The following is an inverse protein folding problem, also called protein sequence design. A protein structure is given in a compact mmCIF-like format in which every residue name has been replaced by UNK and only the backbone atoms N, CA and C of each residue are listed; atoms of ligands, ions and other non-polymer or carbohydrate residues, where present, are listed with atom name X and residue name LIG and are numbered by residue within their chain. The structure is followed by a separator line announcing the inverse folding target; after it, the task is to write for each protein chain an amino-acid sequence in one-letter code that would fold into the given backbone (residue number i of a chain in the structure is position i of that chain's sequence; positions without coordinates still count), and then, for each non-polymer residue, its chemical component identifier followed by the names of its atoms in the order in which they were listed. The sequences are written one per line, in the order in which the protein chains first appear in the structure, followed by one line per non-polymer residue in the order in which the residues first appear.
data_IF_429080526431
#
_entry.id   IF_429080526431
#
_cell.length_a   1.000
_cell.length_b   1.000
_cell.length_c   1.000
_cell.angle_alpha   90.00
_cell.angle_beta   90.00
_cell.angle_gamma   90.00
#
_symmetry.space_group_name_H-M   'P 1'
#
loop_
_entity.id
_entity.type
_entity.pdbx_description
1 polymer ?
#
# COMPACT_ATOMS: atom_id res chain seq x y z
N UNK A 1 -16.04 35.37 4.95
CA UNK A 1 -15.71 34.95 3.79
C UNK A 1 -13.60 34.58 3.82
N UNK A 2 -13.51 34.53 5.28
CA UNK A 2 -12.08 34.35 5.54
C UNK A 2 -11.41 32.27 5.80
N UNK A 3 -12.03 31.75 5.72
CA UNK A 3 -12.14 30.40 5.90
C UNK A 3 -12.22 29.08 4.98
N UNK A 4 -12.48 29.83 3.49
CA UNK A 4 -12.62 28.80 2.50
C UNK A 4 -11.56 27.63 1.94
N UNK A 5 -10.23 29.29 2.03
CA UNK A 5 -8.76 28.58 1.20
C UNK A 5 -8.01 27.71 2.57
N UNK A 6 -8.42 27.19 3.63
CA UNK A 6 -7.77 26.36 4.39
C UNK A 6 -7.78 24.89 4.43
N UNK A 7 -9.05 24.44 3.57
CA UNK A 7 -9.39 23.01 3.34
C UNK A 7 -8.81 22.61 1.68
N UNK A 8 -8.19 23.65 0.68
CA UNK A 8 -7.86 23.19 -0.64
C UNK A 8 -6.50 22.34 -0.66
N UNK A 9 -5.31 22.95 0.50
CA UNK A 9 -4.66 22.59 0.15
C UNK A 9 -3.64 21.64 1.14
N UNK A 10 -4.62 20.42 1.90
CA UNK A 10 -4.36 19.52 3.00
C UNK A 10 -5.02 18.02 1.78
N UNK A 11 -5.84 17.77 0.89
CA UNK A 11 -6.25 16.44 0.42
C UNK A 11 -5.73 15.76 -0.33
N UNK A 12 -4.01 16.68 -0.95
CA UNK A 12 -3.05 15.71 -1.40
C UNK A 12 -1.86 14.88 -0.81
N UNK A 13 -1.67 15.05 0.98
CA UNK A 13 -0.86 14.02 1.02
C UNK A 13 -1.57 13.25 1.96
N UNK A 14 -2.38 12.63 1.74
CA UNK A 14 -3.26 11.82 2.36
C UNK A 14 -2.93 10.64 1.49
N UNK A 15 -2.36 9.47 2.55
CA UNK A 15 -1.99 8.27 1.84
C UNK A 15 -1.01 7.70 0.85
N UNK A 16 -0.11 8.01 1.02
CA UNK A 16 1.38 7.52 0.48
C UNK A 16 1.44 5.99 0.70
N UNK A 17 0.58 5.48 1.75
CA UNK A 17 0.82 4.35 2.26
C UNK A 17 -0.24 3.38 1.71
N UNK A 18 -0.82 3.20 1.02
CA UNK A 18 -1.87 2.42 0.59
C UNK A 18 -0.95 0.64 0.35
N UNK A 19 -0.99 0.10 1.52
CA UNK A 19 -0.26 -1.19 1.82
C UNK A 19 -0.65 -2.59 0.66
N UNK A 20 0.15 -2.29 -0.51
CA UNK A 20 0.91 -3.42 -1.07
C UNK A 20 1.18 -4.19 -0.62
N UNK A 21 1.88 -4.29 0.47
CA UNK A 21 1.88 -5.61 0.85
C UNK A 21 1.42 -6.44 0.91
N UNK A 22 0.00 -6.77 0.77
CA UNK A 22 -0.93 -8.00 1.00
C UNK A 22 -0.22 -9.01 0.09
N UNK A 23 0.59 -9.54 0.01
CA UNK A 23 0.47 -10.62 -1.15
C UNK A 23 1.63 -11.64 -0.37
N UNK A 24 1.91 -12.23 0.43
CA UNK A 24 1.84 -13.57 0.46
C UNK A 24 1.35 -14.89 -0.68
N UNK A 25 1.54 -14.42 -2.26
CA UNK A 25 1.56 -14.85 -3.26
C UNK A 25 0.13 -15.61 -3.87
N UNK A 26 0.10 -16.04 -4.78
CA UNK A 26 -0.69 -17.48 -4.73
C UNK A 26 -1.04 -18.32 -4.11
N UNK A 27 0.18 -18.59 -3.55
CA UNK A 27 0.44 -19.88 -2.47
C UNK A 27 -0.20 -20.07 -1.21
N UNK A 28 -0.52 -20.67 -0.68
CA UNK A 28 -1.62 -21.08 0.69
C UNK A 28 -0.53 -21.83 1.27
N UNK A 29 -0.45 -22.06 2.89
CA UNK A 29 -0.05 -22.54 3.85
C UNK A 29 -0.57 -23.92 3.81
N UNK A 30 0.41 -24.84 4.17
CA UNK A 30 -0.39 -26.18 4.59
C UNK A 30 -0.79 -26.15 5.88
N UNK A 31 -2.02 -26.83 5.95
CA UNK A 31 -2.84 -27.10 7.25
C UNK A 31 -2.40 -26.98 8.51
N UNK A 32 -2.85 -26.51 9.49
CA UNK A 32 -1.72 -26.01 10.64
C UNK A 32 -0.51 -25.33 11.10
N UNK A 33 -0.20 -24.48 9.48
CA UNK A 33 0.95 -23.70 9.57
C UNK A 33 0.60 -22.30 9.60
N UNK A 34 1.90 -21.50 10.22
CA UNK A 34 1.54 -20.13 10.77
C UNK A 34 3.29 -19.59 10.23
N UNK A 35 2.49 -18.29 9.04
CA UNK A 35 3.35 -17.63 8.61
C UNK A 35 3.20 -16.08 8.68
N UNK A 36 4.24 -15.35 9.67
CA UNK A 36 4.33 -14.31 10.06
C UNK A 36 5.49 -13.49 9.15
N UNK A 37 5.43 -11.79 9.28
CA UNK A 37 6.13 -11.08 8.60
C UNK A 37 5.75 -9.89 9.03
N UNK A 38 6.79 -9.01 9.49
CA UNK A 38 7.22 -7.27 10.14
C UNK A 38 7.84 -6.84 8.72
N UNK A 39 6.91 -5.54 8.42
CA UNK A 39 7.89 -4.83 7.31
C UNK A 39 7.85 -3.59 7.45
N UNK A 40 8.82 -3.10 7.89
CA UNK A 40 9.51 -1.67 7.93
C UNK A 40 9.76 -0.82 7.05
N UNK A 41 8.70 0.02 6.50
CA UNK A 41 9.10 1.31 5.73
C UNK A 41 9.00 2.65 6.04
N UNK A 42 9.91 2.86 5.09
CA UNK A 42 10.19 4.41 5.51
C UNK A 42 10.53 5.48 4.18
N UNK A 43 9.74 6.48 3.69
CA UNK A 43 9.75 7.08 2.77
C UNK A 43 10.20 8.69 3.18
N UNK A 44 10.83 9.73 3.02
CA UNK A 44 10.89 10.80 2.69
C UNK A 44 10.37 11.67 1.26
N UNK A 45 9.62 12.44 1.08
CA UNK A 45 9.41 13.35 -0.03
C UNK A 45 9.29 14.64 -0.33
N UNK A 46 10.02 14.97 -0.97
CA UNK A 46 10.05 16.69 -1.27
C UNK A 46 9.02 16.89 -2.67
N UNK A 47 9.07 16.13 -3.39
CA UNK A 47 8.04 16.10 -4.80
C UNK A 47 7.00 15.50 -4.64
N UNK A 48 5.98 15.41 -5.24
CA UNK A 48 4.47 15.19 -5.53
C UNK A 48 4.43 14.65 -6.88
N UNK A 49 3.19 13.80 -7.17
CA UNK A 49 2.81 13.80 -8.67
C UNK A 49 1.52 14.39 -8.93
N UNK A 50 0.96 15.41 -9.72
CA UNK A 50 0.09 16.55 -9.39
C UNK A 50 -1.40 15.44 -9.80
N UNK A 51 -2.58 16.63 -8.77
CA UNK A 51 -3.20 15.68 -9.36
C UNK A 51 -4.21 15.72 -9.87
N UNK A 52 -3.92 17.40 -10.78
CA UNK A 52 -5.02 18.14 -11.61
C UNK A 52 -3.81 19.05 -12.63
N UNK A 53 -4.44 19.49 -13.47
CA UNK A 53 -3.55 20.53 -14.48
C UNK A 53 -3.25 22.05 -13.42
N UNK A 54 -2.21 22.35 -13.05
CA UNK A 54 -1.67 23.30 -12.59
C UNK A 54 -0.74 24.58 -13.12
N UNK A 55 -0.89 25.46 -13.42
CA UNK A 55 -0.35 27.08 -13.70
C UNK A 55 1.12 27.29 -12.72
N UNK A 56 2.43 26.36 -13.57
CA UNK A 56 3.65 27.14 -13.01
C UNK A 56 4.66 26.97 -13.66
N UNK A 57 5.95 27.74 -13.45
CA UNK A 57 6.98 28.18 -14.20
C UNK A 57 6.53 28.73 -15.48
N UNK A 58 5.84 29.45 -15.34
CA UNK A 58 5.04 30.06 -16.97
C UNK A 58 4.29 28.89 -18.03
N UNK A 59 4.38 27.69 -17.28
CA UNK A 59 3.50 26.58 -18.50
C UNK A 59 2.18 25.93 -17.72
N UNK A 60 1.61 25.25 -18.26
CA UNK A 60 0.54 24.31 -17.83
C UNK A 60 1.32 23.18 -17.33
N UNK A 61 1.64 22.88 -16.21
CA UNK A 61 1.75 21.21 -15.85
C UNK A 61 0.88 19.91 -16.18
N UNK A 62 0.77 19.26 -16.58
CA UNK A 62 -0.34 18.36 -17.18
C UNK A 62 -0.02 16.89 -16.03
N UNK A 63 -1.47 16.87 -15.62
CA UNK A 63 -1.44 15.66 -14.72
C UNK A 63 -0.61 14.26 -14.51
N UNK A 64 0.14 14.10 -13.30
CA UNK A 64 0.54 13.24 -13.32
C UNK A 64 2.47 13.76 -13.83
N UNK A 65 2.56 14.73 -13.42
CA UNK A 65 3.82 15.15 -13.64
C UNK A 65 4.05 15.07 -11.81
N UNK A 66 6.02 15.22 -12.07
CA UNK A 66 6.37 15.52 -10.67
C UNK A 66 6.42 16.54 -10.53
N UNK A 67 6.27 17.65 -9.49
CA UNK A 67 6.50 18.69 -8.84
C UNK A 67 7.07 18.78 -7.15
N UNK A 68 7.74 19.63 -6.57
CA UNK A 68 8.25 19.83 -5.60
C UNK A 68 6.87 20.18 -4.86
N UNK A 69 6.77 19.85 -3.51
CA UNK A 69 5.87 20.40 -2.57
C UNK A 69 5.95 21.82 -2.95
N UNK A 70 4.74 22.23 -2.41
CA UNK A 70 4.56 23.68 -2.26
C UNK A 70 5.65 24.22 -1.02
N UNK A 71 5.94 25.35 -0.96
CA UNK A 71 6.58 26.50 0.16
C UNK A 71 8.06 25.02 0.50
N UNK A 72 8.87 24.32 0.23
CA UNK A 72 9.53 23.82 -0.01
C UNK A 72 9.02 22.19 1.20
N UNK A 73 7.80 22.34 1.19
CA UNK A 73 7.25 20.85 1.77
C UNK A 73 7.83 19.44 1.46
N UNK A 74 8.05 18.86 2.81
CA UNK A 74 8.50 17.51 3.09
C UNK A 74 7.54 16.53 3.26
N UNK A 75 7.58 15.53 3.36
CA UNK A 75 7.00 14.33 3.72
C UNK A 75 7.45 13.79 4.68
N UNK A 76 7.54 13.00 5.56
CA UNK A 76 8.02 11.43 5.77
C UNK A 76 6.60 10.92 6.35
N UNK A 77 7.19 8.99 5.72
CA UNK A 77 6.52 8.65 6.64
C UNK A 77 7.55 7.19 6.93
N UNK A 78 7.44 6.67 8.08
CA UNK A 78 7.78 5.90 8.72
C UNK A 78 6.29 4.58 9.17
N UNK A 79 6.78 3.08 8.41
CA UNK A 79 5.61 2.72 8.81
C UNK A 79 5.86 0.74 9.08
N UNK A 80 5.03 0.23 9.85
CA UNK A 80 5.57 -1.01 10.75
C UNK A 80 4.26 -1.85 9.95
N UNK A 81 4.27 -2.94 9.63
CA UNK A 81 3.22 -3.63 9.28
C UNK A 81 3.77 -5.37 9.73
N UNK A 82 2.37 -5.46 10.57
CA UNK A 82 2.57 -6.76 11.16
C UNK A 82 2.03 -7.36 10.43
N UNK A 83 1.69 -8.93 9.45
CA UNK A 83 1.20 -9.61 9.04
C UNK A 83 1.25 -10.63 10.22
N UNK A 84 -0.02 -11.52 9.80
CA UNK A 84 0.00 -13.03 10.40
C UNK A 84 -1.19 -13.92 8.89
N UNK A 85 -0.08 -15.14 8.63
CA UNK A 85 -1.64 -16.36 7.87
C UNK A 85 -1.47 -17.49 8.73
N UNK A 86 -2.49 -17.84 8.66
CA UNK A 86 -2.83 -19.13 8.73
C UNK A 86 -3.48 -19.79 8.23
N UNK A 87 -2.91 -21.45 7.96
CA UNK A 87 -3.03 -22.42 7.30
C UNK A 87 -4.24 -23.02 7.57
N UNK A 88 -5.81 -22.66 7.30
CA UNK A 88 -6.90 -23.65 7.88
C UNK A 88 -7.10 -25.26 7.56
N UNK A 89 -6.62 -24.74 6.32
CA UNK A 89 -6.73 -26.30 5.35
C UNK A 89 -5.52 -26.03 4.45
N UNK A 90 -4.83 -27.14 3.87
CA UNK A 90 -3.51 -27.10 2.67
C UNK A 90 -4.59 -25.81 1.40
N UNK A 91 -5.63 -25.79 0.91
CA UNK A 91 -6.48 -24.68 0.19
C UNK A 91 -6.86 -23.42 1.04
N UNK A 92 -6.91 -23.02 1.95
CA UNK A 92 -7.56 -21.98 2.72
C UNK A 92 -6.90 -21.35 4.17
N UNK A 93 -6.65 -20.34 3.57
CA UNK A 93 -5.70 -19.52 4.58
C UNK A 93 -6.76 -18.28 5.13
N UNK A 94 -6.64 -18.16 6.62
CA UNK A 94 -7.02 -16.49 7.04
C UNK A 94 -5.69 -15.61 7.29
N UNK A 95 -5.84 -14.90 7.55
CA UNK A 95 -4.53 -13.47 7.61
C UNK A 95 -5.27 -12.70 8.27
N UNK A 96 -4.61 -11.63 8.69
CA UNK A 96 -4.75 -10.29 9.85
C UNK A 96 -3.28 -9.35 8.99
N UNK A 97 -3.94 -7.94 9.06
CA UNK A 97 -2.52 -7.44 9.04
C UNK A 97 -2.88 -6.04 9.66
N UNK A 98 -1.87 -6.07 10.96
CA UNK A 98 -1.80 -4.41 11.62
C UNK A 98 -0.76 -3.42 11.59
N UNK A 99 -1.31 -2.61 10.83
CA UNK A 99 -0.28 -1.19 10.13
C UNK A 99 -0.21 -0.58 11.52
N UNK A 100 1.04 0.37 11.74
CA UNK A 100 1.51 1.06 12.81
C UNK A 100 2.05 2.32 11.65
N UNK A 101 1.68 3.20 11.97
CA UNK A 101 1.94 4.86 11.03
C UNK A 101 3.00 5.94 12.15
N UNK A 102 4.01 6.74 11.69
CA UNK A 102 4.47 7.96 12.59
C UNK A 102 4.52 8.54 10.52
N UNK A 103 4.29 9.61 10.67
CA UNK A 103 3.99 10.40 9.79
C UNK A 103 4.21 12.06 10.13
N UNK A 104 4.46 12.65 9.14
CA UNK A 104 4.87 14.41 9.64
C UNK A 104 4.93 15.26 8.25
N UNK A 105 4.70 16.15 8.46
CA UNK A 105 5.03 16.91 7.15
C UNK A 105 5.54 18.57 7.44
N UNK A 106 6.31 18.88 7.01
CA UNK A 106 6.82 20.28 7.11
C UNK A 106 6.82 21.07 6.35
N UNK A 107 6.26 22.60 6.37
CA UNK A 107 6.94 23.58 4.65
C UNK A 107 7.08 24.80 5.79
N UNK A 108 8.07 25.51 5.11
CA UNK A 108 8.18 26.97 5.20
C UNK A 108 6.56 28.08 5.84
N UNK A 109 5.63 27.41 5.48
CA UNK A 109 4.51 28.37 6.00
C UNK A 109 3.82 28.34 7.69
N UNK A 110 4.24 27.26 8.05
CA UNK A 110 4.42 26.66 9.82
C UNK A 110 5.32 26.97 10.17
N UNK A 111 5.61 27.06 11.50
CA UNK A 111 6.45 27.13 12.62
C UNK A 111 6.35 25.76 13.55
N UNK A 112 5.38 25.19 12.99
CA UNK A 112 5.04 23.48 13.86
C UNK A 112 5.28 23.01 13.10
N UNK A 113 5.48 21.03 12.56
CA UNK A 113 5.19 20.03 12.11
C UNK A 113 4.39 19.43 12.56
N UNK A 114 3.38 19.15 11.32
CA UNK A 114 2.18 18.10 12.06
C UNK A 114 2.85 16.97 12.13
N UNK A 115 2.73 16.33 13.13
CA UNK A 115 2.91 14.68 13.31
C UNK A 115 1.80 14.26 13.86
N UNK A 116 1.38 12.58 13.25
CA UNK A 116 0.59 11.78 14.01
C UNK A 116 0.84 10.39 13.57
N UNK A 117 0.92 10.01 14.64
CA UNK A 117 1.54 8.35 14.89
C UNK A 117 0.19 7.53 15.78
N UNK A 118 0.21 6.13 15.29
CA UNK A 118 -0.48 5.11 15.88
C UNK A 118 -0.86 4.13 14.99
N UNK A 119 -1.93 3.16 15.74
CA UNK A 119 -2.47 2.05 14.97
C UNK A 119 -3.45 2.50 13.81
N UNK A 120 -2.90 2.02 12.57
CA UNK A 120 -3.47 2.77 11.50
C UNK A 120 -5.32 1.28 11.27
N UNK A 121 -5.56 1.21 9.88
CA UNK A 121 -6.75 0.48 9.74
C UNK A 121 -6.24 -1.08 9.92
N UNK A 122 -7.02 -1.84 10.38
CA UNK A 122 -6.78 -3.31 10.86
C UNK A 122 -7.28 -3.91 9.69
N UNK A 123 -6.86 -4.89 9.02
CA UNK A 123 -7.31 -5.73 7.87
C UNK A 123 -7.11 -7.33 8.09
N UNK A 124 -8.37 -7.75 7.81
CA UNK A 124 -8.67 -9.43 7.70
C UNK A 124 -8.59 -9.77 6.18
N UNK A 125 -7.80 -11.14 6.71
CA UNK A 125 -7.97 -11.94 5.12
C UNK A 125 -8.57 -13.03 4.97
N UNK A 126 -9.25 -13.59 3.86
CA UNK A 126 -9.15 -15.02 3.60
C UNK A 126 -8.83 -15.38 2.58
N UNK A 127 -8.05 -16.41 1.87
CA UNK A 127 -7.19 -16.62 0.69
C UNK A 127 -7.52 -18.54 0.20
N UNK A 128 -8.44 -18.34 -0.92
CA UNK A 128 -8.70 -20.04 -1.54
C UNK A 128 -7.82 -20.00 -2.55
N UNK A 129 -7.14 -21.06 -2.47
CA UNK A 129 -6.34 -21.91 -3.58
C UNK A 129 -7.62 -22.84 -4.36
N UNK A 130 -7.93 -22.21 -5.64
CA UNK A 130 -9.11 -22.85 -6.19
C UNK A 130 -8.68 -23.84 -7.14
N UNK A 131 -7.24 -23.58 -8.12
CA UNK A 131 -6.37 -24.31 -8.68
C UNK A 131 -5.24 -24.45 -8.20
N UNK A 132 -4.43 -25.85 -8.37
CA UNK A 132 -3.27 -26.05 -8.31
C UNK A 132 -2.48 -26.14 -9.46
N UNK A 133 -2.88 -26.53 -10.27
CA UNK A 133 -2.27 -27.03 -11.37
C UNK A 133 -2.85 -26.72 -12.93
N UNK A 134 -1.98 -26.46 -13.84
CA UNK A 134 -0.91 -26.16 -14.00
C UNK A 134 -0.17 -25.07 -13.33
N UNK A 135 -0.58 -24.09 -13.11
CA UNK A 135 -0.28 -22.82 -12.42
C UNK A 135 -1.80 -22.76 -10.62
N UNK A 136 -1.20 -22.15 -10.02
CA UNK A 136 -1.86 -21.71 -9.25
C UNK A 136 -2.92 -20.71 -9.36
N UNK A 137 -4.48 -20.76 -9.19
CA UNK A 137 -5.42 -19.83 -9.13
C UNK A 137 -5.94 -19.64 -7.62
N UNK A 138 -5.89 -18.74 -7.30
CA UNK A 138 -6.07 -18.46 -5.79
C UNK A 138 -6.74 -16.95 -5.57
N UNK A 139 -8.31 -17.46 -4.74
CA UNK A 139 -9.03 -15.94 -4.82
C UNK A 139 -8.92 -15.30 -2.90
N UNK A 140 -8.65 -14.19 -2.88
CA UNK A 140 -8.38 -13.98 -1.90
C UNK A 140 -9.73 -12.68 -1.68
N UNK A 141 -10.36 -12.57 -0.75
CA UNK A 141 -10.78 -11.46 0.03
C UNK A 141 -10.49 -10.78 1.12
N UNK A 142 -10.99 -9.74 1.32
CA UNK A 142 -10.32 -8.75 2.61
C UNK A 142 -11.36 -7.59 3.05
N UNK A 143 -10.88 -7.33 4.34
CA UNK A 143 -11.91 -6.41 4.67
C UNK A 143 -10.67 -5.43 5.55
N UNK A 144 -10.90 -4.25 5.45
CA UNK A 144 -10.08 -3.07 6.60
C UNK A 144 -11.16 -2.26 7.34
N UNK A 145 -11.11 -2.42 8.37
CA UNK A 145 -11.93 -1.95 9.38
C UNK A 145 -11.30 -0.87 9.68
N UNK A 146 -12.25 0.43 10.23
CA UNK A 146 -11.57 1.73 10.47
C UNK A 146 -11.23 1.70 11.95
N UNK A 147 -10.35 1.18 12.19
CA UNK A 147 -9.58 1.27 13.62
C UNK A 147 -8.23 2.18 13.73
N UNK A 148 -7.97 2.93 12.83
CA UNK A 148 -7.26 4.56 12.66
C UNK A 148 -7.91 5.35 13.23
N UNK A 149 -7.43 6.32 13.69
CA UNK A 149 -7.58 7.60 13.60
C UNK A 149 -7.48 8.60 11.93
N UNK A 150 -8.80 9.00 11.97
CA UNK A 150 -8.95 9.23 10.42
C UNK A 150 -8.86 10.68 11.04
N UNK A 151 -9.10 11.34 12.06
CA UNK A 151 -9.49 12.96 12.45
C UNK A 151 -8.37 13.76 12.01
N UNK A 152 -8.64 14.72 11.07
CA UNK A 152 -7.21 15.67 10.39
C UNK A 152 -7.85 16.91 11.44
N UNK A 153 -7.69 16.88 12.80
CA UNK A 153 -7.98 18.30 13.78
C UNK A 153 -6.17 18.80 13.33
N UNK A 154 -5.78 20.12 13.46
CA UNK A 154 -5.08 20.98 13.34
C UNK A 154 -3.86 20.67 12.51
N UNK A 155 -4.44 20.08 11.09
CA UNK A 155 -3.24 19.67 10.38
C UNK A 155 -2.20 18.55 9.95
N UNK A 156 -2.68 17.25 10.95
CA UNK A 156 -1.97 16.66 11.22
C UNK A 156 -2.53 15.21 10.02
N UNK A 157 -1.52 14.83 10.03
CA UNK A 157 -1.44 13.44 8.85
C UNK A 157 -2.44 12.56 9.67
N UNK A 158 -3.69 11.97 9.37
CA UNK A 158 -4.50 10.93 10.07
C UNK A 158 -3.74 9.25 9.08
N UNK A 159 -3.48 8.72 10.15
CA UNK A 159 -2.95 7.58 10.67
C UNK A 159 -4.15 6.54 9.74
N UNK A 160 -5.51 6.41 9.84
CA UNK A 160 -6.48 5.62 9.59
C UNK A 160 -7.55 6.83 8.25
N UNK A 161 -8.00 5.90 7.54
CA UNK A 161 -9.36 6.86 6.76
C UNK A 161 -11.07 6.71 7.43
N UNK A 162 -11.47 6.07 8.34
CA UNK A 162 -12.52 6.30 8.95
C UNK A 162 -13.29 5.13 8.25
N UNK A 163 -13.24 4.69 6.85
CA UNK A 163 -14.15 3.87 6.74
C UNK A 163 -13.69 2.00 5.89
N UNK A 164 -15.01 1.42 5.80
CA UNK A 164 -14.85 0.19 5.66
C UNK A 164 -14.35 0.06 4.39
N UNK A 165 -13.30 -1.20 3.94
CA UNK A 165 -13.47 -1.18 2.62
C UNK A 165 -13.31 -3.01 2.09
N UNK A 166 -13.63 -3.09 1.34
CA UNK A 166 -13.82 -4.62 0.63
C UNK A 166 -13.20 -4.67 -0.44
N UNK A 167 -11.80 -5.96 -0.32
CA UNK A 167 -10.68 -6.67 -1.27
C UNK A 167 -11.18 -7.72 -1.83
N UNK A 168 -11.77 -7.60 -3.49
CA UNK A 168 -12.19 -8.58 -3.83
C UNK A 168 -10.52 -9.25 -5.21
N UNK A 169 -9.58 -10.26 -4.66
CA UNK A 169 -8.20 -10.54 -5.33
C UNK A 169 -8.53 -11.98 -5.90
N UNK A 170 -7.78 -11.90 -7.41
CA UNK A 170 -7.49 -12.72 -8.14
C UNK A 170 -5.96 -12.84 -8.46
N UNK A 171 -5.45 -14.27 -7.57
CA UNK A 171 -4.06 -14.27 -7.79
C UNK A 171 -3.71 -15.27 -8.59
N UNK A 172 -2.76 -15.25 -9.46
CA UNK A 172 -2.17 -16.56 -10.29
C UNK A 172 -0.42 -16.59 -10.16
N UNK A 173 -0.11 -17.89 -9.32
CA UNK A 173 1.34 -18.22 -8.94
C UNK A 173 1.98 -19.33 -10.24
N UNK A 174 3.40 -19.19 -10.04
CA UNK A 174 3.77 -20.33 -11.08
C UNK A 174 5.30 -20.30 -10.89
N UNK A 175 5.64 -22.00 -10.12
CA UNK A 175 6.84 -22.01 -10.51
C UNK A 175 7.19 -22.64 -11.52
N UNK A 176 8.90 -22.68 -11.84
CA UNK A 176 9.24 -23.03 -13.55
C UNK A 176 10.10 -24.03 -13.30
N UNK A 177 10.08 -25.15 -12.16
CA UNK A 177 11.18 -26.32 -12.03
C UNK A 177 10.74 -26.80 -12.89
N UNK A 178 12.27 -27.35 -13.42
CA UNK A 178 13.81 -27.13 -12.38
C UNK A 178 14.47 -25.92 -12.55
N UNK A 179 13.88 -24.70 -13.08
CA UNK A 179 14.64 -23.39 -13.12
C UNK A 179 14.06 -22.74 -11.98
N UNK A 180 14.96 -22.27 -11.09
CA UNK A 180 14.89 -21.50 -9.80
C UNK A 180 13.95 -20.00 -9.64
N UNK A 181 13.20 -20.18 -10.67
CA UNK A 181 12.44 -19.05 -11.20
C UNK A 181 10.74 -19.17 -10.33
N UNK A 182 10.42 -18.13 -10.04
CA UNK A 182 8.68 -18.39 -9.80
C UNK A 182 7.85 -16.65 -10.29
N UNK A 183 6.95 -17.08 -10.73
CA UNK A 183 6.32 -15.54 -10.89
C UNK A 183 4.51 -15.70 -10.38
N UNK A 184 4.16 -14.29 -10.13
CA UNK A 184 3.37 -14.03 -9.61
C UNK A 184 2.83 -12.80 -10.12
N UNK A 185 1.03 -13.31 -9.77
CA UNK A 185 0.36 -11.95 -9.90
C UNK A 185 -0.66 -11.60 -9.72
N UNK A 186 -0.93 -10.64 -9.24
CA UNK A 186 -2.15 -10.56 -8.56
C UNK A 186 -2.86 -9.53 -9.33
N UNK A 187 -4.66 -8.95 -9.12
CA UNK A 187 -5.52 -7.93 -9.73
C UNK A 187 -6.36 -7.78 -8.70
N UNK A 188 -6.86 -6.97 -8.07
CA UNK A 188 -7.63 -6.98 -7.30
C UNK A 188 -8.69 -5.16 -7.47
N UNK A 189 -9.67 -5.43 -6.76
CA UNK A 189 -10.40 -4.63 -6.58
C UNK A 189 -11.22 -4.17 -5.36
N UNK A 190 -10.70 -3.05 -4.99
CA UNK A 190 -11.52 -2.52 -3.63
C UNK A 190 -12.82 -1.84 -3.97
N UNK A 191 -13.62 -1.99 -3.18
CA UNK A 191 -15.07 -1.37 -2.39
C UNK A 191 -15.05 -0.70 -1.22
N UNK A 192 -14.80 0.57 -1.36
CA UNK A 192 -14.70 1.75 -0.37
C UNK A 192 -15.67 2.22 -0.14
N UNK A 193 -16.07 2.30 1.48
CA UNK A 193 -17.15 2.28 2.20
C UNK A 193 -17.11 4.05 2.23
N UNK A 194 -18.68 4.74 1.97
CA UNK A 194 -18.35 6.43 2.17
C UNK A 194 -17.98 6.41 3.93
N UNK A 195 -17.33 7.47 3.78
CA UNK A 195 -17.32 7.92 5.51
C UNK A 195 -18.36 8.84 5.72
N UNK A 196 -18.76 8.46 6.67
CA UNK A 196 -20.26 9.10 6.98
C UNK A 196 -20.05 10.61 7.94
N UNK A 197 -18.81 10.61 8.65
CA UNK A 197 -18.63 11.73 9.28
C UNK A 197 -18.30 12.96 9.03
N UNK A 198 -17.34 12.55 7.70
CA UNK A 198 -16.73 13.55 6.95
C UNK A 198 -17.70 13.66 5.97
N UNK A 199 -18.64 12.96 5.52
CA UNK A 199 -18.90 12.78 4.20
C UNK A 199 -18.76 12.93 2.78
N UNK A 200 -17.92 11.91 2.98
CA UNK A 200 -16.69 11.59 1.62
C UNK A 200 -16.79 10.39 1.76
N UNK A 201 -17.03 9.94 0.20
CA UNK A 201 -16.94 8.62 -0.66
C UNK A 201 -15.50 8.35 -1.05
N UNK A 202 -14.24 7.98 -0.80
CA UNK A 202 -13.16 8.34 -0.90
C UNK A 202 -12.83 7.49 -2.67
N UNK A 203 -14.05 6.90 -3.04
CA UNK A 203 -14.31 6.23 -4.89
C UNK A 203 -13.61 4.60 -4.26
N UNK A 204 -13.73 3.95 -5.24
CA UNK A 204 -13.46 2.38 -5.16
C UNK A 204 -11.93 2.84 -6.21
N UNK A 205 -11.08 1.13 -5.97
CA UNK A 205 -9.72 1.14 -6.35
C UNK A 205 -9.69 -0.24 -7.09
N UNK A 206 -8.99 -0.10 -8.22
CA UNK A 206 -8.10 -1.05 -8.81
C UNK A 206 -6.60 -1.37 -8.56
N UNK A 207 -6.17 -2.24 -8.25
CA UNK A 207 -4.87 -2.71 -7.63
C UNK A 207 -4.32 -3.63 -8.53
N UNK A 208 -2.95 -3.65 -8.85
CA UNK A 208 -2.53 -5.29 -8.80
C UNK A 208 -0.93 -5.38 -8.11
N UNK A 209 -0.59 -6.18 -8.57
CA UNK A 209 0.79 -6.43 -8.20
C UNK A 209 1.71 -7.76 -9.30
N UNK A 210 2.51 -7.37 -9.54
CA UNK A 210 3.17 -8.61 -10.03
C UNK A 210 4.80 -9.06 -9.70
N UNK A 211 5.09 -10.01 -9.36
CA UNK A 211 6.47 -10.23 -8.86
C UNK A 211 7.06 -11.70 -9.60
N UNK A 212 8.12 -11.03 -9.57
CA UNK A 212 8.99 -12.65 -10.43
C UNK A 212 10.47 -12.73 -9.21
N UNK A 213 10.84 -14.12 -8.79
CA UNK A 213 11.63 -14.27 -7.76
C UNK A 213 12.44 -15.26 -8.81
N UNK A 214 13.74 -15.20 -8.30
CA UNK A 214 15.19 -16.09 -8.34
C UNK A 214 15.70 -16.66 -7.37
N UNK A 215 15.71 -17.82 -7.22
CA UNK A 215 16.69 -18.36 -5.70
C UNK A 215 18.31 -18.98 -6.59
N UNK A 216 19.25 -18.01 -5.64
CA UNK A 216 20.26 -18.07 -5.61
C UNK A 216 21.18 -18.96 -5.05
N UNK A 217 21.23 -20.42 -4.83
CA UNK A 217 21.27 -21.29 -3.73
C UNK A 217 20.49 -21.88 -3.07
N UNK A 218 20.86 -21.72 -2.02
CA UNK A 218 19.60 -22.30 -0.99
C UNK A 218 18.87 -21.43 0.00
N UNK A 219 19.74 -20.12 -0.02
CA UNK A 219 19.44 -19.24 0.97
C UNK A 219 19.26 -17.86 0.16
N UNK A 220 19.58 -17.34 -1.11
CA UNK A 220 19.41 -16.08 -0.98
C UNK A 220 17.93 -16.00 -2.52
N UNK A 221 17.17 -15.17 -2.29
CA UNK A 221 16.09 -14.67 -3.01
C UNK A 221 16.54 -13.40 -3.68
N UNK A 222 16.31 -13.13 -5.00
CA UNK A 222 15.93 -12.30 -5.62
C UNK A 222 14.97 -12.16 -6.53
N UNK A 223 14.27 -10.59 -6.19
CA UNK A 223 12.87 -10.59 -6.16
C UNK A 223 12.83 -8.86 -6.85
N UNK A 224 12.28 -9.03 -8.57
CA UNK A 224 11.54 -7.69 -9.06
C UNK A 224 9.89 -7.61 -8.75
N UNK A 225 9.68 -6.79 -7.63
CA UNK A 225 8.31 -6.36 -7.99
C UNK A 225 7.82 -5.22 -8.61
N UNK A 226 6.39 -5.54 -9.29
CA UNK A 226 5.52 -4.48 -9.70
C UNK A 226 4.11 -4.21 -8.91
N UNK A 227 4.01 -3.32 -8.61
CA UNK A 227 2.51 -2.81 -7.47
C UNK A 227 2.17 -1.06 -7.92
N UNK A 228 0.72 -1.76 -7.84
CA UNK A 228 -0.03 0.23 -8.45
C UNK A 228 -1.33 -0.19 -8.44
N UNK A 229 -1.72 0.70 -8.29
CA UNK A 229 -3.06 1.02 -8.12
C UNK A 229 -4.25 2.19 -8.69
N UNK A 230 -4.93 2.49 -8.94
CA UNK A 230 -5.77 3.99 -9.47
C UNK A 230 -7.36 3.29 -8.57
N UNK A 231 -7.37 4.88 -8.26
CA UNK A 231 -9.24 4.81 -8.12
C UNK A 231 -10.09 5.47 -8.72
N UNK A 232 -11.15 5.44 -8.51
CA UNK A 232 -11.99 6.26 -9.00
C UNK A 232 -12.01 7.92 -8.20
N UNK A 233 -13.15 8.49 -9.03
CA UNK A 233 -13.03 10.08 -7.87
C UNK A 233 -13.61 9.70 -7.00
N UNK A 234 -13.25 10.41 -5.92
CA UNK A 234 -14.11 10.57 -4.64
C UNK A 234 -15.26 11.53 -4.75
N UNK A 235 -16.34 10.99 -4.25
CA UNK A 235 -17.74 11.44 -4.41
C UNK A 235 -17.80 12.30 -2.79
N UNK A 236 -17.72 14.05 -2.61
CA UNK A 236 -17.40 14.60 -1.66
C UNK A 236 -18.85 15.62 -1.21
N UNK A 237 -19.48 16.00 -0.12
CA UNK A 237 -20.31 16.96 0.15
C UNK A 237 -21.85 16.01 -0.71
N UNK A 238 -22.11 14.64 -0.70
CA UNK A 238 -23.46 14.38 -1.00
C UNK A 238 -23.73 14.02 -2.32
N UNK A 239 -22.46 14.81 -3.29
CA UNK A 239 -22.95 14.69 -4.85
C UNK A 239 -22.09 15.08 -5.47
N UNK A 240 -20.78 15.61 -4.95
CA UNK A 240 -19.97 16.18 -6.05
C UNK A 240 -18.88 15.47 -6.58
N UNK A 241 -18.28 14.92 -7.57
CA UNK A 241 -17.53 13.78 -7.77
C UNK A 241 -16.24 14.98 -7.93
N UNK A 242 -15.27 14.90 -7.41
CA UNK A 242 -13.90 15.43 -6.91
C UNK A 242 -12.89 15.00 -7.91
N UNK A 243 -12.56 15.07 -9.36
CA UNK A 243 -11.08 14.49 -9.82
C UNK A 243 -10.03 14.47 -9.65
N UNK A 244 -9.92 16.12 -8.92
CA UNK A 244 -8.72 15.94 -8.28
C UNK A 244 -7.75 14.97 -7.43
N UNK A 245 -9.16 14.29 -7.01
CA UNK A 245 -9.08 12.90 -5.64
C UNK A 245 -8.36 11.73 -5.99
N UNK A 246 -8.27 11.57 -7.97
CA UNK A 246 -7.89 10.31 -8.19
C UNK A 246 -6.77 9.99 -7.62
N UNK A 247 -6.13 8.90 -7.23
CA UNK A 247 -4.99 8.25 -6.79
C UNK A 247 -4.62 7.97 -8.53
N UNK A 248 -3.60 7.78 -8.03
CA UNK A 248 -2.51 6.50 -9.35
C UNK A 248 -1.28 6.59 -8.67
N UNK A 249 -0.93 5.40 -8.77
CA UNK A 249 0.73 5.23 -8.57
C UNK A 249 0.72 3.48 -9.34
N UNK A 250 2.08 3.86 -9.73
CA UNK A 250 2.86 2.18 -10.16
C UNK A 250 4.15 2.45 -9.20
N UNK A 251 5.04 1.23 -9.16
CA UNK A 251 5.82 1.38 -8.23
C UNK A 251 6.83 0.03 -8.34
N UNK A 252 8.01 -0.09 -8.92
CA UNK A 252 8.75 -1.09 -8.89
C UNK A 252 9.84 -1.28 -7.74
N UNK A 253 10.23 -2.43 -7.28
CA UNK A 253 10.59 -2.56 -5.70
C UNK A 253 11.38 -3.99 -6.04
N UNK A 254 12.68 -3.87 -6.45
CA UNK A 254 14.03 -4.66 -6.25
C UNK A 254 13.86 -5.00 -4.82
N UNK A 255 14.09 -6.25 -5.18
CA UNK A 255 13.96 -6.87 -3.32
C UNK A 255 15.44 -7.78 -3.18
N UNK A 256 15.77 -7.86 -2.21
CA UNK A 256 16.89 -9.21 -1.60
C UNK A 256 16.27 -9.53 -0.72
N UNK A 257 16.20 -10.92 -0.38
CA UNK A 257 15.69 -11.78 0.83
C UNK A 257 16.93 -13.20 1.24
N UNK A 258 17.14 -13.11 2.38
CA UNK A 258 18.13 -13.95 2.87
C UNK A 258 17.73 -14.81 3.78
N UNK A 259 17.70 -16.45 3.73
CA UNK A 259 16.90 -16.99 4.32
C UNK A 259 18.12 -17.36 5.67
N UNK A 260 17.64 -17.14 6.88
CA UNK A 260 18.50 -16.63 8.04
C UNK A 260 18.63 -18.68 8.84
N UNK A 261 17.87 -19.22 8.32
CA UNK A 261 17.62 -20.27 9.01
C UNK A 261 16.40 -20.45 9.97
N UNK A 262 15.93 -22.11 10.12
CA UNK A 262 14.75 -22.03 11.29
C UNK A 262 13.60 -21.40 10.71
N UNK A 263 13.22 -21.81 9.29
CA UNK A 263 11.86 -20.84 8.68
C UNK A 263 12.01 -19.20 8.69
N UNK A 264 13.29 -18.68 9.01
CA UNK A 264 13.04 -17.16 8.65
C UNK A 264 13.78 -16.65 7.76
N UNK A 265 13.46 -15.22 7.35
CA UNK A 265 14.30 -14.49 6.24
C UNK A 265 14.03 -13.55 6.57
N UNK A 266 15.15 -12.34 6.06
CA UNK A 266 15.07 -10.88 6.14
C UNK A 266 14.71 -10.54 4.87
N UNK A 267 14.12 -9.57 4.81
CA UNK A 267 13.84 -8.83 2.72
C UNK A 267 14.30 -7.44 2.79
N UNK A 268 15.11 -7.42 2.11
CA UNK A 268 15.40 -5.47 1.72
C UNK A 268 14.75 -5.21 0.20
N UNK A 269 14.64 -4.16 0.50
CA UNK A 269 14.14 -3.79 -1.15
C UNK A 269 13.89 -2.46 -0.83
N UNK A 270 13.82 -1.51 -2.19
CA UNK A 270 13.71 -0.04 -2.86
C UNK A 270 12.82 -0.14 -3.49
N UNK A 271 11.81 0.42 -2.87
CA UNK A 271 10.08 0.62 -3.89
C UNK A 271 10.50 1.68 -4.21
N UNK A 272 10.21 2.10 -5.81
CA UNK A 272 10.70 3.49 -6.18
C UNK A 272 9.33 3.42 -7.47
N UNK A 273 9.09 5.16 -6.81
CA UNK A 273 7.55 5.12 -8.25
C UNK A 273 7.76 5.46 -9.37
N UNK A 274 6.84 4.66 -10.20
CA UNK A 274 7.77 5.07 -11.28
C UNK A 274 7.27 6.01 -12.28
N UNK A 275 5.78 6.25 -12.09
CA UNK A 275 4.51 7.27 -12.40
C UNK A 275 3.36 7.78 -11.28
N UNK A 276 3.15 8.26 -11.27
CA UNK A 276 1.89 9.21 -10.22
C UNK A 276 0.90 9.85 -10.73
N UNK A 277 -0.22 9.82 -9.71
CA UNK A 277 -1.33 10.99 -9.91
C UNK A 277 -1.64 10.78 -8.73
N UNK A 278 -1.67 12.52 -7.96
CA UNK A 278 -2.00 12.43 -6.11
C UNK A 278 -1.19 11.51 -5.36
N UNK A 279 -0.03 11.28 -5.46
CA UNK A 279 0.56 11.07 -4.54
C UNK A 279 2.21 11.29 -4.20
N UNK A 280 2.42 10.98 -3.49
CA UNK A 280 3.83 11.56 -3.03
C UNK A 280 4.99 10.72 -3.90
N UNK A 281 6.16 11.51 -4.81
CA UNK A 281 6.58 10.70 -5.57
C UNK A 281 8.46 10.47 -4.28
N UNK A 282 9.18 9.38 -5.57
CA UNK A 282 10.21 9.28 -4.63
C UNK A 282 10.48 7.95 -4.02
N UNK A 283 11.53 7.23 -3.57
CA UNK A 283 11.81 6.05 -2.93
C UNK A 283 11.73 5.80 -1.28
N UNK A 284 10.93 4.58 -1.70
CA UNK A 284 10.88 3.70 -0.56
C UNK A 284 11.71 2.61 0.45
N UNK A 285 12.42 2.80 1.31
CA UNK A 285 12.83 1.96 2.00
C UNK A 285 12.32 0.84 2.55
N UNK A 286 12.44 -0.80 2.30
CA UNK A 286 11.85 -1.60 3.04
C UNK A 286 12.88 -2.74 3.84
N UNK A 287 12.30 -3.14 4.81
CA UNK A 287 13.56 -4.01 5.79
C UNK A 287 12.07 -4.99 6.09
N UNK A 288 12.06 -5.94 5.97
CA UNK A 288 11.21 -7.22 6.04
C UNK A 288 11.61 -8.35 7.40
N UNK A 289 11.32 -8.76 7.71
CA UNK A 289 11.45 -10.11 8.73
C UNK A 289 10.49 -11.24 8.95
N UNK A 290 10.67 -11.60 8.15
CA UNK A 290 9.48 -13.37 8.30
C UNK A 290 9.74 -14.77 9.08
N UNK A 291 8.65 -14.85 9.31
CA UNK A 291 8.88 -16.29 10.06
C UNK A 291 8.65 -17.47 9.74
N UNK A 292 8.30 -18.25 9.28
CA UNK A 292 7.32 -19.78 9.60
C UNK A 292 7.51 -20.61 10.51
N UNK A 293 6.08 -21.06 11.30
CA UNK A 293 6.37 -21.60 12.16
C UNK A 293 4.83 -23.16 12.19
N UNK A 294 5.64 -24.42 11.53
CA UNK A 294 4.53 -25.70 11.35
C UNK A 294 5.32 -26.74 12.18
N UNK A 295 4.98 -27.83 11.62
CA UNK A 295 5.36 -29.22 11.98
C UNK A 295 6.87 -29.55 11.06
#
# INVERSE_FOLDING_TARGET
MKNLNKYILWTGVLLACGPTTLFAGAWTLPAGELWTKVTYFHQTADEWYIASPEFGNGQIQEVGERRPYRFNGQYESKALFAEAFYGLTDRLDIGLQVPYFAQEYADDTRFDTPSDSGIGDVRLFAKWRVISQPALFTLKVGTKMPTGDFKNEDGIVPVGEGQWDFDFVGQVGRSFWPLPLYANLGVGYRVRMKNVEVDRDPGDEWFYNAEVGINIGSRLLLMAKFEGLRSDPSVDFGSIKNRSQIKRVTYFNPALSVGLGGGTALELGLRSTLNGRNFAAGHQLTAGLSAGFGK
#
